data_IF_989701729288
#
_entry.id   IF_989701729288
#
_cell.length_a   1.000
_cell.length_b   1.000
_cell.length_c   1.000
_cell.angle_alpha   90.00
_cell.angle_beta   90.00
_cell.angle_gamma   90.00
#
_symmetry.space_group_name_H-M   'P 1'
#
loop_
_entity.id
_entity.type
_entity.pdbx_description
1 polymer ?
#
# COMPACT_ATOMS: atom_id res chain seq x y z
N UNK A 1 -3.28 22.45 2.28
CA UNK A 1 -2.45 21.54 2.22
C UNK A 1 -2.80 20.01 2.40
N UNK A 2 -2.63 18.87 1.07
CA UNK A 2 -3.16 18.06 1.54
C UNK A 2 -2.39 17.03 2.13
N UNK A 3 -3.46 16.70 3.32
CA UNK A 3 -3.28 15.41 4.49
C UNK A 3 -2.38 14.63 4.01
N UNK A 4 -1.12 14.13 4.43
CA UNK A 4 -0.23 12.93 3.63
C UNK A 4 -0.87 11.50 4.64
N UNK A 5 -1.02 10.47 3.68
CA UNK A 5 -1.30 9.14 4.22
C UNK A 5 -0.40 9.04 6.15
N UNK A 6 -0.95 8.44 6.46
CA UNK A 6 -0.44 6.92 7.36
C UNK A 6 0.33 6.14 6.59
N UNK A 7 1.83 5.95 6.89
CA UNK A 7 2.63 5.29 6.62
C UNK A 7 3.29 4.57 7.09
N UNK A 8 3.77 2.91 7.08
CA UNK A 8 5.00 2.17 7.71
C UNK A 8 6.26 2.46 6.77
N UNK A 9 7.33 2.63 7.54
CA UNK A 9 8.49 3.08 6.95
C UNK A 9 9.93 2.26 7.65
N UNK A 10 10.58 1.31 6.26
CA UNK A 10 11.61 0.69 6.83
C UNK A 10 12.50 0.51 6.00
N UNK A 11 13.82 1.07 6.30
CA UNK A 11 14.94 1.31 5.63
C UNK A 11 16.39 0.18 6.00
N UNK A 12 16.87 -0.08 4.92
CA UNK A 12 17.63 -1.49 4.89
C UNK A 12 19.07 -0.81 5.70
N UNK A 13 19.10 0.60 5.25
CA UNK A 13 20.67 0.97 5.79
C UNK A 13 20.38 2.22 5.82
N UNK A 14 21.55 3.20 5.78
CA UNK A 14 21.62 4.73 6.29
C UNK A 14 21.67 5.12 4.28
N UNK A 15 21.22 6.66 4.32
CA UNK A 15 20.92 7.26 3.20
C UNK A 15 20.37 6.50 1.84
N UNK A 16 19.28 6.27 1.78
CA UNK A 16 18.58 5.30 1.02
C UNK A 16 18.89 5.90 -0.02
N UNK A 17 19.03 4.99 -1.06
CA UNK A 17 19.33 5.74 -2.85
C UNK A 17 18.23 5.27 -3.99
N UNK A 18 17.31 4.85 -3.13
CA UNK A 18 16.27 4.12 -3.75
C UNK A 18 14.40 3.99 -2.82
N UNK A 19 13.59 4.33 -3.25
CA UNK A 19 12.73 3.72 -2.34
C UNK A 19 11.49 2.94 -3.40
N UNK A 20 11.13 2.29 -2.78
CA UNK A 20 9.86 1.12 -3.13
C UNK A 20 8.55 1.31 -2.47
N UNK A 21 7.00 1.63 -2.90
CA UNK A 21 6.01 2.42 -2.26
C UNK A 21 4.96 1.10 -2.51
N UNK A 22 4.67 0.42 -1.38
CA UNK A 22 4.24 -1.16 -1.69
C UNK A 22 2.19 -0.90 -1.16
N UNK A 23 1.16 -0.32 -2.00
CA UNK A 23 0.07 -0.43 -2.16
C UNK A 23 -0.51 -1.76 -1.49
N UNK A 24 -1.11 -1.28 -0.45
CA UNK A 24 -2.06 -2.90 -0.07
C UNK A 24 -3.26 -3.18 -1.11
N UNK A 25 -3.63 -4.65 -0.99
CA UNK A 25 -5.16 -4.87 -1.81
C UNK A 25 -6.62 -4.11 -0.73
N UNK A 26 -7.47 -4.83 -1.34
CA UNK A 26 -8.94 -3.89 -0.95
C UNK A 26 -8.92 -4.55 0.59
N UNK A 27 -9.31 -3.91 1.61
CA UNK A 27 -9.60 -4.25 2.75
C UNK A 27 -8.40 -4.43 3.67
N UNK A 28 -7.72 -4.92 3.12
CA UNK A 28 -5.89 -4.59 4.00
C UNK A 28 -5.66 -3.47 4.66
N UNK A 29 -4.37 -2.99 5.33
CA UNK A 29 -3.71 -2.59 5.61
C UNK A 29 -1.68 -2.43 5.19
N UNK A 30 -1.60 -1.60 5.45
CA UNK A 30 0.15 -1.22 5.53
C UNK A 30 1.27 -2.72 5.86
N UNK A 31 0.29 -3.21 6.89
CA UNK A 31 0.95 -4.20 7.74
C UNK A 31 1.40 -5.86 6.60
N UNK A 32 0.25 -5.88 6.09
CA UNK A 32 0.07 -6.83 5.02
C UNK A 32 1.48 -7.39 4.63
N UNK A 33 2.42 -6.27 3.73
CA UNK A 33 3.53 -7.00 3.37
C UNK A 33 5.05 -6.45 3.90
N UNK A 34 4.35 -5.99 4.89
CA UNK A 34 5.84 -5.33 5.98
C UNK A 34 6.76 -6.73 5.72
N UNK A 35 6.40 -8.07 6.45
CA UNK A 35 7.17 -9.08 6.16
C UNK A 35 7.51 -9.65 5.28
N UNK A 36 7.21 -9.28 4.01
CA UNK A 36 8.48 -9.69 2.99
C UNK A 36 9.26 -8.68 2.73
N UNK A 37 9.63 -7.73 3.41
CA UNK A 37 10.68 -7.14 3.45
C UNK A 37 12.14 -8.43 3.98
N UNK A 38 11.61 -8.18 4.98
CA UNK A 38 12.38 -9.52 5.63
C UNK A 38 13.42 -10.84 4.59
N UNK A 39 11.79 -11.52 3.58
CA UNK A 39 12.25 -12.64 3.07
C UNK A 39 12.98 -12.30 1.48
N UNK A 40 13.05 -10.85 1.12
CA UNK A 40 13.93 -10.18 -0.11
C UNK A 40 15.32 -10.67 0.18
N UNK A 41 16.11 -11.15 -0.96
CA UNK A 41 17.58 -11.19 -1.19
C UNK A 41 18.08 -9.54 -1.66
N UNK A 42 18.26 -9.13 -0.44
CA UNK A 42 18.58 -7.61 -1.07
C UNK A 42 20.51 -7.14 -1.25
N UNK A 43 21.23 -8.43 -0.84
CA UNK A 43 22.63 -8.60 -0.81
C UNK A 43 22.97 -7.90 -2.01
N UNK A 44 24.18 -6.98 -1.95
CA UNK A 44 24.63 -6.17 -3.24
C UNK A 44 23.88 -4.84 -3.64
N UNK A 45 22.91 -4.81 -3.13
CA UNK A 45 21.96 -3.59 -3.89
C UNK A 45 22.27 -2.37 -2.53
N UNK A 46 22.56 -1.39 -3.13
CA UNK A 46 22.06 -0.05 -2.44
C UNK A 46 21.31 -0.18 -1.10
N UNK A 47 21.29 0.63 -0.34
CA UNK A 47 20.15 1.45 0.67
C UNK A 47 18.77 1.77 -0.06
N UNK A 48 18.20 0.47 0.29
CA UNK A 48 16.65 0.69 0.10
C UNK A 48 15.32 1.65 1.12
N UNK A 49 14.31 2.54 0.80
CA UNK A 49 13.64 2.93 1.64
C UNK A 49 12.02 1.89 1.08
N UNK A 50 11.84 1.38 2.38
CA UNK A 50 10.30 1.15 1.84
C UNK A 50 9.11 1.53 2.77
N UNK A 51 8.11 2.01 2.01
CA UNK A 51 7.06 2.84 2.35
C UNK A 51 5.45 2.15 1.90
N UNK A 52 4.94 1.59 3.32
CA UNK A 52 3.60 1.51 3.26
C UNK A 52 2.19 2.01 3.44
N UNK A 53 1.95 2.76 2.92
CA UNK A 53 0.99 3.88 3.10
C UNK A 53 -0.60 2.72 3.47
N UNK A 54 -1.23 3.63 4.25
CA UNK A 54 -2.40 3.26 4.58
C UNK A 54 -3.79 3.66 3.61
N UNK A 55 -4.29 3.03 3.21
CA UNK A 55 -5.69 3.44 2.77
C UNK A 55 -6.79 4.17 3.39
N UNK A 56 -7.25 5.08 3.76
CA UNK A 56 -8.47 5.55 4.30
C UNK A 56 -9.26 4.97 4.01
N UNK A 57 -9.82 4.85 5.45
CA UNK A 57 -11.52 4.26 5.76
C UNK A 57 -12.67 4.78 4.49
N UNK A 58 -13.46 4.17 3.45
CA UNK A 58 -14.63 4.61 3.25
C UNK A 58 -15.64 3.45 2.85
N UNK A 59 -16.90 3.75 2.91
CA UNK A 59 -17.58 2.56 2.24
C UNK A 59 -17.12 1.67 0.64
N UNK A 60 -17.37 0.82 0.46
CA UNK A 60 -16.99 0.30 -0.87
C UNK A 60 -17.85 -0.41 -1.80
N UNK A 61 -18.71 0.03 -2.89
CA UNK A 61 -19.57 -0.23 -3.49
C UNK A 61 -20.24 -1.72 -3.66
N UNK A 62 -19.14 -2.47 -4.10
CA UNK A 62 -19.25 -3.50 -4.47
C UNK A 62 -19.23 -4.53 -3.39
N UNK A 63 -18.94 -4.09 -1.95
CA UNK A 63 -19.11 -4.90 -1.10
C UNK A 63 -20.52 -4.35 -0.10
N UNK A 64 -21.25 -3.85 -0.79
CA UNK A 64 -22.93 -3.54 -0.05
C UNK A 64 -22.33 -1.86 0.87
N UNK A 65 -21.65 -1.36 0.82
CA UNK A 65 -21.27 0.12 1.00
C UNK A 65 -20.45 -0.46 2.81
N UNK A 66 -20.02 -1.74 2.94
CA UNK A 66 -18.98 -2.08 3.86
C UNK A 66 -17.76 -1.04 4.14
N UNK A 67 -17.21 -0.24 5.34
CA UNK A 67 -16.50 0.51 5.51
C UNK A 67 -15.09 -0.38 5.42
N UNK A 68 -14.34 -0.10 4.57
CA UNK A 68 -12.72 -0.88 5.05
C UNK A 68 -11.98 -0.19 4.54
N UNK A 69 -10.42 -0.46 4.53
CA UNK A 69 -9.60 0.43 4.04
C UNK A 69 -9.77 0.41 2.25
N UNK A 70 -9.34 1.41 1.82
CA UNK A 70 -10.15 1.28 0.11
C UNK A 70 -9.12 2.87 -0.49
N UNK A 71 -8.52 2.44 -1.56
CA UNK A 71 -7.66 3.27 -1.98
C UNK A 71 -9.22 4.28 -3.09
N UNK A 72 -9.87 3.65 -3.25
CA UNK A 72 -10.89 3.86 -4.21
C UNK A 72 -12.46 2.85 -3.97
N UNK A 73 -13.61 3.65 -4.25
CA UNK A 73 -15.11 2.98 -4.19
C UNK A 73 -14.72 2.18 -5.71
N UNK A 74 -15.36 0.52 -5.48
CA UNK A 74 -15.04 -0.42 -6.70
C UNK A 74 -16.81 -0.43 -6.37
N UNK A 75 -17.01 -0.23 -7.62
CA UNK A 75 -18.56 0.37 -7.93
C UNK A 75 -19.14 -0.83 -8.96
N UNK A 76 -18.55 -1.35 -9.76
CA UNK A 76 -18.71 -2.55 -10.75
C UNK A 76 -17.78 -3.93 -10.46
N UNK A 77 -18.37 -5.30 -10.46
CA UNK A 77 -17.88 -6.42 -10.31
C UNK A 77 -17.34 -6.58 -12.28
N UNK A 78 -17.19 -5.94 -13.17
CA UNK A 78 -16.39 -5.89 -14.37
C UNK A 78 -15.29 -5.25 -14.48
N UNK A 79 -14.39 -6.18 -13.49
CA UNK A 79 -12.78 -5.42 -13.09
C UNK A 79 -11.82 -5.27 -14.18
N UNK A 80 -12.68 -5.79 -15.81
CA UNK A 80 -12.29 -5.28 -16.97
C UNK A 80 -12.18 -3.75 -17.47
N UNK A 81 -13.54 -3.09 -17.30
CA UNK A 81 -13.89 -1.66 -17.27
C UNK A 81 -12.64 -1.04 -16.53
N UNK A 82 -12.22 0.02 -17.14
CA UNK A 82 -11.24 0.63 -16.14
C UNK A 82 -12.15 1.65 -15.10
N UNK A 83 -11.70 1.49 -13.89
CA UNK A 83 -12.20 2.78 -13.27
C UNK A 83 -11.12 3.90 -12.91
N UNK A 84 -9.89 4.16 -13.76
CA UNK A 84 -9.69 5.35 -13.94
C UNK A 84 -10.00 6.22 -15.05
#
# INVERSE_FOLDING_TARGET
MSELLETIEIQTGAEPQAAIIWMHGLGADGNDFVPLVDELDLRGLSAIRFVFPHANTMPVTINGGYVMRAWYDIRNSDLVRRED
#
